data_IF_977862479215
#
_entry.id   IF_977862479215
#
_cell.length_a   1.000
_cell.length_b   1.000
_cell.length_c   1.000
_cell.angle_alpha   90.00
_cell.angle_beta   90.00
_cell.angle_gamma   90.00
#
_symmetry.space_group_name_H-M   'P 1'
#
loop_
_entity.id
_entity.type
_entity.pdbx_description
1 polymer ?
#
# COMPACT_ATOMS: atom_id res chain seq x y z
N UNK A 1 -69.08 -36.32 13.06
CA UNK A 1 -68.44 -36.56 14.47
C UNK A 1 -68.01 -35.07 14.58
N UNK A 2 -67.86 -34.24 15.65
CA UNK A 2 -68.06 -33.48 16.13
C UNK A 2 -66.72 -33.25 16.97
N UNK A 3 -65.65 -33.09 16.88
CA UNK A 3 -64.44 -33.26 17.49
C UNK A 3 -64.28 -32.47 18.61
N UNK A 4 -63.99 -32.89 20.10
CA UNK A 4 -63.96 -32.18 20.97
C UNK A 4 -62.85 -30.88 20.80
N UNK A 5 -63.68 -29.84 21.61
CA UNK A 5 -62.91 -28.36 21.42
C UNK A 5 -62.07 -28.36 22.49
N UNK A 6 -60.65 -28.19 22.17
CA UNK A 6 -59.60 -27.92 22.94
C UNK A 6 -59.64 -26.64 23.77
N UNK A 7 -59.47 -26.21 25.13
CA UNK A 7 -59.42 -25.29 25.86
C UNK A 7 -57.77 -24.19 25.36
N UNK A 8 -57.39 -23.54 25.91
CA UNK A 8 -56.54 -22.06 25.14
C UNK A 8 -55.24 -23.37 25.45
N UNK A 9 -55.02 -23.76 26.92
CA UNK A 9 -54.17 -24.50 27.28
C UNK A 9 -54.04 -25.95 26.88
N UNK A 10 -54.64 -26.40 26.57
CA UNK A 10 -54.59 -27.89 25.60
C UNK A 10 -53.84 -27.52 24.51
N UNK A 11 -54.72 -26.57 23.46
CA UNK A 11 -54.06 -26.05 21.91
C UNK A 11 -52.92 -25.68 22.07
N UNK A 12 -52.31 -24.77 23.01
CA UNK A 12 -51.19 -24.12 23.58
C UNK A 12 -50.54 -25.03 23.36
N UNK A 13 -50.16 -26.07 24.19
CA UNK A 13 -49.18 -27.31 24.05
C UNK A 13 -49.12 -28.29 22.73
N UNK A 14 -50.52 -28.23 22.27
CA UNK A 14 -50.27 -29.16 21.21
C UNK A 14 -49.82 -28.73 19.80
N UNK A 15 -49.71 -27.25 19.68
CA UNK A 15 -48.79 -26.38 18.53
C UNK A 15 -47.66 -25.80 19.03
N UNK A 16 -47.43 -25.69 20.67
CA UNK A 16 -46.28 -25.26 20.87
C UNK A 16 -45.80 -23.69 20.96
N UNK A 17 -47.13 -23.16 21.71
CA UNK A 17 -47.73 -21.54 21.70
C UNK A 17 -47.55 -21.59 22.91
N UNK A 18 -47.52 -20.18 23.28
CA UNK A 18 -47.76 -20.07 24.89
C UNK A 18 -49.70 -19.26 24.88
N UNK A 19 -50.56 -19.89 25.91
CA UNK A 19 -51.99 -19.02 25.91
C UNK A 19 -51.73 -17.22 25.56
N UNK A 20 -51.07 -17.17 26.32
CA UNK A 20 -50.74 -15.17 25.99
C UNK A 20 -50.06 -15.07 24.40
N UNK A 21 -49.84 -16.02 23.91
CA UNK A 21 -49.34 -16.00 21.98
C UNK A 21 -50.59 -16.27 21.24
N UNK A 22 -51.41 -17.18 21.83
CA UNK A 22 -52.85 -17.04 21.08
C UNK A 22 -54.04 -16.29 21.59
N UNK A 23 -53.59 -15.55 22.53
CA UNK A 23 -54.92 -14.68 22.66
C UNK A 23 -54.22 -13.26 22.12
N UNK A 24 -52.80 -13.18 21.68
CA UNK A 24 -52.22 -12.03 20.81
C UNK A 24 -53.04 -12.40 18.94
N UNK A 25 -52.77 -13.44 18.67
CA UNK A 25 -53.15 -13.80 17.67
C UNK A 25 -54.35 -13.84 16.99
N UNK A 26 -55.23 -13.57 18.18
CA UNK A 26 -56.37 -13.78 18.08
C UNK A 26 -57.06 -12.46 18.44
N UNK A 27 -56.54 -11.22 18.99
CA UNK A 27 -56.76 -10.21 19.14
C UNK A 27 -56.07 -9.47 17.30
N UNK A 28 -54.80 -9.81 16.99
CA UNK A 28 -54.78 -9.55 15.48
C UNK A 28 -55.29 -10.02 14.39
N UNK A 29 -56.48 -11.12 14.73
CA UNK A 29 -57.07 -11.45 13.59
C UNK A 29 -56.17 -12.78 13.20
N UNK A 30 -55.03 -13.48 13.42
CA UNK A 30 -54.14 -14.21 12.89
C UNK A 30 -55.14 -15.76 12.78
N UNK A 31 -55.19 -15.69 14.24
CA UNK A 31 -55.59 -17.32 14.77
C UNK A 31 -56.87 -17.28 15.84
N UNK A 32 -58.19 -16.91 15.31
CA UNK A 32 -59.44 -16.58 16.06
C UNK A 32 -60.17 -18.05 16.35
N UNK A 33 -60.26 -17.66 17.77
CA UNK A 33 -61.08 -19.00 18.64
C UNK A 33 -62.50 -19.76 18.03
N UNK A 34 -62.55 -20.75 18.01
CA UNK A 34 -63.67 -21.55 17.62
C UNK A 34 -64.74 -20.86 18.56
N UNK A 35 -64.76 -20.91 19.37
CA UNK A 35 -66.00 -20.34 20.84
C UNK A 35 -64.94 -19.58 21.74
N UNK A 36 -65.51 -18.50 22.22
CA UNK A 36 -65.19 -17.72 23.44
C UNK A 36 -66.91 -18.00 24.32
N UNK A 37 -66.53 -18.76 25.30
CA UNK A 37 -67.71 -18.51 26.68
C UNK A 37 -68.05 -16.88 26.70
N UNK A 38 -69.03 -16.68 27.03
CA UNK A 38 -70.09 -15.64 27.30
C UNK A 38 -69.66 -14.86 28.62
N UNK A 39 -69.75 -15.79 29.32
CA UNK A 39 -69.93 -16.03 30.95
C UNK A 39 -68.61 -16.19 31.70
N UNK A 40 -67.79 -16.29 31.15
CA UNK A 40 -66.13 -16.82 31.45
C UNK A 40 -65.63 -16.18 31.11
N UNK A 41 -65.45 -16.34 29.57
CA UNK A 41 -64.27 -15.44 28.49
C UNK A 41 -63.49 -16.73 27.89
N UNK A 42 -63.58 -17.93 28.36
CA UNK A 42 -62.77 -19.31 28.59
C UNK A 42 -62.95 -18.97 26.47
N UNK A 43 -61.59 -19.41 26.27
CA UNK A 43 -61.86 -19.70 24.63
C UNK A 43 -61.48 -21.16 24.37
N UNK A 44 -61.88 -21.63 23.18
CA UNK A 44 -61.88 -22.86 22.69
C UNK A 44 -61.23 -22.89 21.31
N UNK A 45 -60.82 -23.73 20.98
CA UNK A 45 -59.77 -23.95 19.65
C UNK A 45 -60.33 -25.19 18.86
N UNK A 46 -60.92 -25.71 17.75
CA UNK A 46 -60.81 -26.92 17.25
C UNK A 46 -59.68 -27.64 16.88
N UNK A 47 -59.45 -28.97 16.63
CA UNK A 47 -58.39 -29.46 16.16
C UNK A 47 -57.35 -29.26 14.98
N UNK A 48 -58.48 -28.39 13.50
CA UNK A 48 -58.27 -27.86 12.62
C UNK A 48 -57.42 -27.08 12.73
N UNK A 49 -57.57 -25.81 13.39
CA UNK A 49 -56.54 -24.56 13.73
C UNK A 49 -55.33 -24.83 13.70
N UNK A 50 -54.24 -26.06 14.04
CA UNK A 50 -53.86 -26.35 14.45
C UNK A 50 -52.62 -26.37 13.38
N UNK A 51 -52.72 -26.71 12.17
CA UNK A 51 -52.26 -26.22 11.11
C UNK A 51 -52.21 -24.80 10.16
N UNK A 52 -53.03 -23.89 10.87
CA UNK A 52 -53.01 -22.51 10.99
C UNK A 52 -51.63 -22.20 11.35
N UNK A 53 -52.07 -22.41 12.95
CA UNK A 53 -50.77 -22.31 14.03
C UNK A 53 -49.38 -22.38 13.72
N UNK A 54 -49.25 -23.61 13.45
CA UNK A 54 -47.69 -24.21 12.53
C UNK A 54 -47.46 -22.97 11.56
N UNK A 55 -48.08 -22.53 10.72
CA UNK A 55 -47.99 -21.59 10.07
C UNK A 55 -47.35 -19.92 10.15
N UNK A 56 -48.08 -20.01 11.26
CA UNK A 56 -48.07 -18.91 11.74
C UNK A 56 -46.63 -18.65 12.44
N UNK A 57 -46.76 -19.69 13.29
CA UNK A 57 -44.99 -19.85 13.89
C UNK A 57 -43.77 -19.89 12.82
N UNK A 58 -44.04 -20.97 12.11
CA UNK A 58 -43.00 -20.95 10.46
C UNK A 58 -42.71 -19.43 10.43
N UNK A 59 -43.82 -18.62 9.99
CA UNK A 59 -43.92 -17.19 9.70
C UNK A 59 -43.17 -16.12 10.44
N UNK A 60 -43.46 -16.67 11.43
CA UNK A 60 -42.78 -15.71 13.00
C UNK A 60 -41.33 -16.37 12.89
N UNK A 61 -40.84 -17.18 12.80
CA UNK A 61 -39.46 -17.78 12.97
C UNK A 61 -38.82 -17.22 11.74
N UNK A 62 -38.92 -17.30 10.64
CA UNK A 62 -38.47 -16.59 9.26
C UNK A 62 -38.77 -14.77 9.35
N UNK A 63 -39.34 -13.95 10.42
CA UNK A 63 -38.86 -12.73 10.52
C UNK A 63 -40.27 -12.20 9.72
N UNK A 64 -41.45 -12.81 8.98
CA UNK A 64 -42.76 -12.68 8.22
C UNK A 64 -43.31 -11.61 9.13
N UNK A 65 -44.09 -10.28 8.38
CA UNK A 65 -44.58 -9.03 9.31
C UNK A 65 -46.18 -10.23 9.35
N UNK A 66 -46.94 -9.35 10.42
CA UNK A 66 -48.02 -9.90 10.41
C UNK A 66 -48.71 -10.04 9.23
N UNK A 67 -48.89 -8.55 8.31
CA UNK A 67 -49.47 -8.00 7.68
C UNK A 67 -49.71 -9.12 6.16
N UNK A 68 -48.19 -9.43 6.20
CA UNK A 68 -48.18 -10.61 4.97
C UNK A 68 -48.38 -12.01 5.79
N UNK A 69 -48.56 -12.43 6.91
CA UNK A 69 -48.65 -13.53 7.45
C UNK A 69 -50.72 -13.60 7.35
N UNK A 70 -51.46 -12.46 7.34
CA UNK A 70 -52.66 -12.18 7.31
C UNK A 70 -53.32 -12.84 5.10
N UNK A 71 -52.60 -12.11 4.68
CA UNK A 71 -52.57 -12.50 3.12
C UNK A 71 -52.17 -14.02 2.79
N UNK A 72 -51.06 -14.60 3.48
CA UNK A 72 -50.85 -15.80 3.28
C UNK A 72 -51.83 -16.95 3.92
N UNK A 73 -52.51 -16.61 5.00
CA UNK A 73 -53.31 -17.22 5.55
C UNK A 73 -54.74 -16.99 5.32
N UNK A 74 -55.29 -16.12 4.61
CA UNK A 74 -56.29 -15.83 4.17
C UNK A 74 -56.76 -15.71 2.66
N UNK A 75 -55.79 -16.30 1.96
CA UNK A 75 -55.69 -15.50 0.28
C UNK A 75 -55.44 -17.16 -0.21
N UNK A 76 -55.51 -17.04 -1.74
CA UNK A 76 -56.00 -17.98 -2.70
C UNK A 76 -53.85 -18.19 -2.44
N UNK A 77 -53.53 -19.82 -2.81
CA UNK A 77 -52.32 -20.56 -2.61
C UNK A 77 -51.32 -19.37 -3.54
N UNK A 78 -52.27 -18.87 -4.63
CA UNK A 78 -51.57 -17.91 -5.61
C UNK A 78 -50.84 -16.66 -5.19
N UNK A 79 -51.56 -15.81 -4.59
CA UNK A 79 -51.41 -14.64 -3.86
C UNK A 79 -50.75 -15.24 -2.69
N UNK A 80 -50.80 -15.75 -1.45
CA UNK A 80 -49.65 -16.70 -0.59
C UNK A 80 -48.63 -16.42 -1.41
N UNK A 81 -48.06 -17.28 -2.12
CA UNK A 81 -47.05 -17.52 -2.45
C UNK A 81 -46.54 -16.19 -3.37
N UNK A 82 -47.19 -15.15 -3.73
CA UNK A 82 -46.41 -13.94 -4.33
C UNK A 82 -46.20 -13.32 -3.11
N UNK A 83 -46.94 -12.73 -2.26
CA UNK A 83 -46.13 -12.40 -0.59
C UNK A 83 -45.64 -12.60 -0.08
N UNK A 84 -45.07 -14.10 -0.58
CA UNK A 84 -43.82 -14.64 0.49
C UNK A 84 -42.66 -14.28 -0.35
N UNK A 85 -43.06 -14.81 -2.10
CA UNK A 85 -42.11 -14.26 -2.60
C UNK A 85 -41.27 -12.86 -2.64
N UNK A 86 -42.48 -11.54 -2.75
CA UNK A 86 -41.91 -10.52 -2.03
C UNK A 86 -41.36 -10.15 -0.75
N UNK A 87 -41.65 -10.54 -0.52
CA UNK A 87 -40.99 -10.79 1.41
C UNK A 87 -39.43 -11.11 1.07
N UNK A 88 -39.53 -12.09 0.31
CA UNK A 88 -38.09 -13.04 0.46
C UNK A 88 -36.85 -12.00 -0.64
N UNK A 89 -37.99 -11.27 -1.69
CA UNK A 89 -37.04 -10.34 -2.52
C UNK A 89 -36.31 -9.36 -1.65
N UNK A 90 -37.15 -8.47 -0.81
CA UNK A 90 -37.59 -7.64 0.23
C UNK A 90 -36.18 -7.97 1.21
N UNK A 91 -36.25 -8.65 1.80
CA UNK A 91 -35.07 -9.37 2.72
C UNK A 91 -33.79 -9.48 2.48
N UNK A 92 -33.65 -10.11 1.07
CA UNK A 92 -32.71 -10.13 -0.08
C UNK A 92 -32.30 -8.89 -0.24
N UNK A 93 -32.82 -8.19 -0.44
CA UNK A 93 -32.12 -6.58 -0.78
C UNK A 93 -31.62 -5.61 0.55
N UNK A 94 -32.25 -6.24 1.79
CA UNK A 94 -32.27 -5.73 2.35
C UNK A 94 -30.52 -6.12 3.44
N UNK A 95 -30.38 -7.67 3.27
CA UNK A 95 -29.33 -7.98 3.74
C UNK A 95 -28.42 -6.86 2.31
N UNK A 96 -28.24 -7.06 1.48
CA UNK A 96 -27.15 -6.99 0.50
C UNK A 96 -26.81 -5.79 0.75
N UNK A 97 -27.50 -4.52 1.04
CA UNK A 97 -27.37 -3.42 1.51
C UNK A 97 -26.69 -3.09 2.46
N UNK A 98 -26.91 -4.02 3.57
CA UNK A 98 -26.40 -4.02 4.92
C UNK A 98 -25.02 -4.35 4.71
N UNK A 99 -24.71 -5.23 4.03
CA UNK A 99 -23.61 -5.81 3.64
C UNK A 99 -22.36 -5.17 3.06
N UNK A 100 -23.09 -4.18 2.18
CA UNK A 100 -22.55 -3.16 1.17
C UNK A 100 -22.24 -1.81 2.31
N UNK A 101 -22.99 -1.90 3.25
CA UNK A 101 -22.60 -0.78 4.30
C UNK A 101 -21.84 -1.20 4.99
N UNK A 102 -21.25 -2.16 5.88
CA UNK A 102 -20.64 -3.23 6.11
C UNK A 102 -19.56 -3.17 5.93
N UNK A 103 -19.11 -3.52 4.66
CA UNK A 103 -18.47 -3.85 3.81
C UNK A 103 -17.29 -2.63 4.10
N UNK A 104 -18.69 -1.37 3.44
CA UNK A 104 -17.80 0.36 3.48
C UNK A 104 -17.37 0.68 4.53
N UNK A 105 -17.94 0.53 5.93
CA UNK A 105 -17.16 0.19 7.00
C UNK A 105 -15.74 0.00 7.27
N UNK A 106 -16.30 -1.28 7.22
CA UNK A 106 -14.78 -2.39 7.01
C UNK A 106 -13.74 -1.54 6.02
N UNK A 107 -13.82 -1.10 5.13
CA UNK A 107 -12.63 -0.29 4.31
C UNK A 107 -12.26 0.64 4.74
N UNK A 108 -13.26 1.59 5.37
CA UNK A 108 -13.16 2.97 6.19
C UNK A 108 -12.40 2.58 7.51
N UNK A 109 -12.09 1.20 8.20
CA UNK A 109 -11.82 1.14 9.25
C UNK A 109 -10.22 0.43 8.94
N UNK A 110 -9.91 -0.21 7.86
CA UNK A 110 -8.63 -0.57 7.20
C UNK A 110 -7.90 0.48 7.10
N UNK A 111 -8.45 1.41 6.35
CA UNK A 111 -7.63 2.66 5.60
C UNK A 111 -7.23 3.72 6.92
N UNK A 112 -7.42 2.99 8.22
CA UNK A 112 -6.87 4.38 9.41
C UNK A 112 -7.60 5.76 9.22
N UNK A 113 -7.68 6.64 10.18
CA UNK A 113 -7.57 8.27 9.75
C UNK A 113 -6.75 8.45 8.60
N UNK A 114 -7.79 9.16 7.25
CA UNK A 114 -6.76 9.63 6.78
C UNK A 114 -5.89 10.67 7.01
N UNK A 115 -4.46 10.02 6.51
CA UNK A 115 -3.10 10.48 6.92
C UNK A 115 -3.10 11.89 6.10
N UNK A 116 -2.28 12.66 7.17
CA UNK A 116 -2.55 14.07 6.67
C UNK A 116 -1.66 14.28 5.54
N UNK A 117 -2.29 15.20 4.61
CA UNK A 117 -1.82 15.05 3.62
C UNK A 117 -0.03 15.75 3.58
N UNK A 118 0.91 15.16 2.63
CA UNK A 118 2.21 16.11 2.98
C UNK A 118 2.35 17.20 2.24
N UNK A 119 3.08 18.72 3.11
CA UNK A 119 3.40 19.28 2.10
C UNK A 119 4.80 19.70 2.46
N UNK A 120 5.58 20.04 1.64
CA UNK A 120 6.48 20.41 1.81
C UNK A 120 7.10 21.49 0.85
N UNK A 121 7.51 22.20 1.83
CA UNK A 121 8.43 23.67 0.75
C UNK A 121 9.76 23.66 0.56
N UNK A 122 10.81 23.74 -0.92
CA UNK A 122 11.99 23.61 -1.41
C UNK A 122 12.35 24.70 -2.31
N UNK A 123 13.76 25.15 -2.41
CA UNK A 123 13.96 25.51 -3.75
C UNK A 123 13.90 24.55 -5.01
N UNK A 124 12.97 25.37 -5.89
CA UNK A 124 12.64 24.46 -6.90
C UNK A 124 14.55 24.35 -7.29
N UNK A 125 14.90 24.85 -8.11
CA UNK A 125 16.44 24.60 -8.68
C UNK A 125 17.03 23.39 -7.29
N UNK A 126 16.96 23.32 -6.51
CA UNK A 126 17.60 22.24 -5.22
C UNK A 126 17.32 20.71 -6.02
N UNK A 127 15.44 20.74 -5.85
CA UNK A 127 14.67 19.63 -6.22
C UNK A 127 15.10 19.00 -7.66
N UNK A 128 15.54 20.40 -8.67
CA UNK A 128 15.45 19.80 -10.25
C UNK A 128 16.63 19.30 -10.36
N UNK A 129 17.89 19.65 -9.35
CA UNK A 129 19.45 19.05 -9.43
C UNK A 129 19.30 17.71 -8.77
N UNK A 130 18.49 17.52 -7.83
CA UNK A 130 18.67 16.04 -6.85
C UNK A 130 17.88 15.55 -7.68
N UNK A 131 16.80 15.69 -8.43
CA UNK A 131 15.99 14.42 -10.28
C UNK A 131 17.29 14.56 -10.48
N UNK A 132 18.19 15.40 -11.18
CA UNK A 132 18.84 15.20 -12.51
C UNK A 132 19.82 14.10 -11.86
N UNK A 133 20.45 14.59 -11.01
CA UNK A 133 21.54 13.71 -9.97
C UNK A 133 21.22 12.18 -9.87
N UNK A 134 20.11 11.71 -9.76
CA UNK A 134 19.62 10.54 -9.20
C UNK A 134 19.17 9.43 -10.21
N UNK A 135 18.29 10.67 -11.33
CA UNK A 135 17.38 9.75 -12.82
C UNK A 135 18.61 8.64 -13.30
N UNK A 136 19.91 9.33 -13.07
CA UNK A 136 20.84 8.35 -14.31
C UNK A 136 20.68 6.77 -13.05
N UNK A 137 20.86 6.48 -12.35
CA UNK A 137 20.54 5.53 -11.15
C UNK A 137 19.35 4.68 -12.11
N UNK A 138 18.23 4.78 -12.40
CA UNK A 138 17.29 4.38 -12.96
C UNK A 138 17.02 3.45 -14.19
N UNK A 139 16.47 2.41 -14.77
CA UNK A 139 16.27 1.70 -16.11
C UNK A 139 16.06 2.54 -17.52
N UNK A 140 16.58 2.24 -17.79
CA UNK A 140 16.73 2.91 -19.62
C UNK A 140 15.27 2.55 -20.28
N UNK A 141 14.98 1.31 -20.14
CA UNK A 141 13.69 0.42 -20.68
C UNK A 141 12.58 1.35 -20.36
N UNK A 142 11.69 2.04 -21.25
CA UNK A 142 10.42 2.76 -20.50
C UNK A 142 9.05 1.47 -19.85
N UNK A 143 9.45 0.55 -20.65
CA UNK A 143 8.14 -0.56 -19.82
C UNK A 143 9.20 -1.28 -18.53
N UNK A 144 9.96 -1.20 -17.96
CA UNK A 144 10.40 -1.20 -16.56
C UNK A 144 9.83 0.00 -15.80
N UNK A 145 9.17 -0.68 -14.47
CA UNK A 145 9.00 0.05 -13.68
C UNK A 145 10.11 1.00 -12.54
N UNK A 146 11.31 0.62 -13.06
CA UNK A 146 12.47 1.17 -12.37
C UNK A 146 12.80 1.94 -13.46
N UNK A 147 12.04 2.43 -14.32
CA UNK A 147 12.72 3.26 -15.36
C UNK A 147 11.77 4.84 -15.04
N UNK A 148 12.06 5.28 -13.61
CA UNK A 148 10.99 6.12 -12.50
C UNK A 148 11.88 6.57 -11.44
N UNK A 149 12.06 7.68 -10.90
CA UNK A 149 12.16 8.09 -9.53
C UNK A 149 11.32 8.20 -8.55
N UNK A 150 11.35 7.81 -7.30
CA UNK A 150 10.81 7.78 -6.12
C UNK A 150 10.81 9.51 -5.63
N UNK A 151 9.87 9.93 -5.27
CA UNK A 151 10.09 10.91 -4.27
C UNK A 151 9.38 10.36 -2.60
N UNK A 152 10.02 10.70 -1.84
CA UNK A 152 9.46 9.69 -0.57
C UNK A 152 9.26 11.10 0.64
N UNK A 153 8.96 11.84 1.03
CA UNK A 153 8.97 12.47 1.93
C UNK A 153 8.22 12.10 3.65
N UNK A 154 9.24 12.00 4.53
CA UNK A 154 9.23 11.79 6.32
C UNK A 154 9.67 13.15 6.77
N UNK A 155 9.76 13.08 7.97
CA UNK A 155 9.91 13.95 9.12
C UNK A 155 11.70 14.23 8.92
N UNK A 156 12.56 13.71 7.64
CA UNK A 156 14.24 13.90 7.71
C UNK A 156 14.17 14.68 6.29
N UNK A 157 13.02 14.72 5.49
CA UNK A 157 13.02 15.74 4.57
C UNK A 157 12.39 14.88 3.13
N UNK A 158 13.11 15.11 1.89
CA UNK A 158 12.54 14.84 1.03
C UNK A 158 14.04 14.03 0.08
N UNK A 159 13.35 12.52 -0.25
CA UNK A 159 14.21 11.82 -0.53
C UNK A 159 14.15 11.67 -1.87
N UNK A 160 14.87 11.80 -2.81
CA UNK A 160 14.42 11.41 -4.42
C UNK A 160 15.68 10.67 -4.58
N UNK A 161 15.43 9.60 -5.04
CA UNK A 161 15.53 8.17 -5.23
C UNK A 161 15.66 7.42 -6.82
N UNK A 162 16.38 6.97 -6.71
CA UNK A 162 16.13 5.85 -8.73
C UNK A 162 17.45 4.77 -8.11
N UNK A 163 16.59 3.71 -8.94
CA UNK A 163 17.50 2.57 -8.66
C UNK A 163 17.23 1.95 -9.93
N UNK A 164 18.24 0.52 -10.34
CA UNK A 164 18.11 -0.21 -11.21
C UNK A 164 18.58 -1.48 -10.40
N UNK A 165 18.67 -2.64 -11.12
CA UNK A 165 18.81 -4.15 -9.83
C UNK A 165 20.31 -4.05 -10.03
N UNK A 166 21.73 -3.16 -10.32
CA UNK A 166 23.26 -2.80 -10.01
C UNK A 166 23.21 -1.47 -8.85
N UNK A 167 22.68 -0.75 -8.63
CA UNK A 167 23.04 0.27 -8.29
C UNK A 167 21.69 1.30 -7.88
N UNK A 168 21.77 1.79 -6.82
CA UNK A 168 20.94 2.81 -6.24
C UNK A 168 21.25 4.20 -5.81
N UNK A 169 20.78 5.35 -6.26
CA UNK A 169 21.07 6.64 -6.21
C UNK A 169 20.06 7.30 -4.84
N UNK A 170 20.16 8.18 -3.85
CA UNK A 170 19.35 8.14 -3.51
C UNK A 170 20.07 10.00 -2.70
N UNK A 171 19.02 10.68 -2.72
CA UNK A 171 19.06 12.39 -2.98
C UNK A 171 18.50 12.76 -1.75
N UNK A 172 18.79 12.76 -0.21
CA UNK A 172 17.44 13.44 0.99
C UNK A 172 18.15 15.23 1.14
N UNK A 173 17.22 15.70 0.80
CA UNK A 173 16.97 17.31 0.72
C UNK A 173 16.36 17.46 1.86
N UNK A 174 17.26 18.01 3.28
CA UNK A 174 16.62 18.49 4.35
C UNK A 174 15.37 19.83 4.14
N UNK A 175 14.06 19.46 4.53
CA UNK A 175 13.19 20.17 4.36
C UNK A 175 12.04 19.97 5.47
N UNK A 176 10.93 20.83 6.20
CA UNK A 176 10.16 20.48 6.99
C UNK A 176 8.93 19.99 6.46
N UNK A 177 8.45 18.90 6.38
CA UNK A 177 7.25 18.60 5.84
C UNK A 177 6.19 18.70 7.01
N UNK A 178 4.87 19.35 7.15
CA UNK A 178 3.53 19.31 7.18
C UNK A 178 2.88 17.86 6.82
N UNK A 179 2.27 17.66 7.97
CA UNK A 179 1.04 16.20 8.01
C UNK A 179 2.17 15.11 8.34
N UNK A 180 1.72 13.95 7.94
CA UNK A 180 1.95 12.28 7.95
C UNK A 180 3.14 12.30 7.04
N UNK A 181 3.63 12.92 6.23
CA UNK A 181 4.64 12.05 5.37
C UNK A 181 3.77 11.46 3.69
N UNK A 182 4.79 10.75 3.16
CA UNK A 182 4.37 9.92 1.67
C UNK A 182 5.27 9.80 0.60
N UNK A 183 4.95 9.24 -0.34
CA UNK A 183 5.87 8.85 -1.24
C UNK A 183 5.03 9.12 -2.95
N UNK A 184 5.55 9.12 -3.55
CA UNK A 184 5.12 9.09 -5.02
C UNK A 184 6.13 8.85 -6.06
N UNK A 185 5.77 7.86 -6.97
CA UNK A 185 6.74 7.48 -8.45
C UNK A 185 6.14 8.27 -9.19
N UNK A 186 7.23 8.69 -10.02
CA UNK A 186 7.40 9.81 -11.71
C UNK A 186 8.47 9.03 -12.33
N UNK A 187 7.20 8.78 -13.62
CA UNK A 187 8.28 8.07 -14.78
C UNK A 187 9.32 8.65 -14.77
N UNK A 188 10.53 8.49 -15.81
CA UNK A 188 11.61 9.05 -16.02
C UNK A 188 11.16 10.42 -17.03
N UNK A 189 10.44 10.21 -17.83
CA UNK A 189 9.93 11.59 -18.84
C UNK A 189 9.36 12.79 -17.93
N UNK A 190 8.49 12.01 -17.14
CA UNK A 190 7.97 12.95 -15.96
C UNK A 190 8.79 13.66 -14.68
N UNK A 191 9.87 13.32 -14.68
CA UNK A 191 10.61 13.61 -13.74
C UNK A 191 11.66 14.07 -14.52
N UNK A 192 11.68 13.88 -15.62
CA UNK A 192 12.86 14.98 -16.65
C UNK A 192 11.71 16.67 -16.90
N UNK A 193 10.66 16.20 -17.13
CA UNK A 193 9.98 17.62 -17.74
C UNK A 193 9.37 17.80 -15.76
N UNK A 194 9.52 17.90 -14.67
CA UNK A 194 9.46 18.04 -13.36
C UNK A 194 10.57 18.93 -13.32
N UNK A 195 11.85 18.89 -13.22
CA UNK A 195 12.86 19.34 -12.75
C UNK A 195 13.43 20.07 -14.00
N UNK A 196 12.94 20.11 -15.03
CA UNK A 196 12.74 21.54 -16.15
C UNK A 196 11.99 22.69 -15.59
N UNK A 197 10.69 22.33 -15.23
CA UNK A 197 9.69 23.07 -14.67
C UNK A 197 10.37 23.57 -13.31
N UNK A 198 11.27 23.19 -12.70
CA UNK A 198 11.58 23.62 -11.20
C UNK A 198 12.47 24.37 -11.66
N UNK A 199 13.05 24.66 -12.47
CA UNK A 199 14.62 25.63 -12.36
C UNK A 199 13.78 26.42 -12.95
N UNK A 200 12.67 26.99 -13.35
CA UNK A 200 12.15 28.25 -13.26
C UNK A 200 11.16 28.63 -12.37
N UNK A 201 11.53 27.84 -11.35
CA UNK A 201 10.07 28.36 -10.10
C UNK A 201 10.92 28.84 -9.20
N UNK A 202 11.35 29.49 -8.17
CA UNK A 202 12.05 29.91 -6.88
C UNK A 202 12.12 28.87 -5.89
N UNK A 203 10.59 28.66 -5.30
CA UNK A 203 9.65 27.58 -4.39
C UNK A 203 9.13 26.95 -4.33
N UNK A 204 9.34 25.58 -4.77
CA UNK A 204 8.44 24.34 -5.23
C UNK A 204 7.73 23.96 -3.79
N UNK A 205 6.01 24.11 -3.92
CA UNK A 205 5.23 23.19 -3.00
C UNK A 205 4.97 22.19 -3.68
N UNK A 206 5.18 20.92 -2.77
CA UNK A 206 5.44 19.78 -3.02
C UNK A 206 3.89 19.36 -2.15
N UNK A 207 2.97 18.23 -2.73
CA UNK A 207 2.10 18.01 -1.54
C UNK A 207 1.59 16.52 -2.19
N UNK A 208 1.69 16.08 -0.94
CA UNK A 208 1.42 14.02 -1.38
C UNK A 208 0.41 13.86 -0.59
N UNK A 209 -0.57 13.40 -1.28
CA UNK A 209 -2.01 13.41 -0.77
C UNK A 209 -2.70 11.99 -0.91
N UNK A 210 -2.69 10.45 -0.28
CA UNK A 210 -3.51 9.34 -0.76
C UNK A 210 -2.48 8.39 -1.95
N UNK A 211 -0.91 8.95 -1.63
CA UNK A 211 -0.74 8.79 -2.35
C UNK A 211 0.34 9.37 -4.07
N UNK A 212 -0.87 10.62 -4.12
CA UNK A 212 -0.57 11.27 -5.13
C UNK A 212 0.29 12.28 -5.16
N UNK A 213 1.20 12.49 -5.60
CA UNK A 213 2.54 14.07 -5.67
C UNK A 213 1.59 14.77 -6.65
N UNK A 214 1.57 16.19 -6.27
CA UNK A 214 1.50 17.38 -6.64
C UNK A 214 1.86 18.45 -6.97
N UNK A 215 2.23 19.25 -7.39
CA UNK A 215 2.81 20.78 -7.40
C UNK A 215 1.38 21.45 -8.53
N UNK A 216 1.46 22.67 -7.90
CA UNK A 216 0.32 23.75 -8.29
C UNK A 216 -0.54 23.29 -8.73
N UNK A 217 -1.26 21.60 -7.98
CA UNK A 217 -2.46 21.44 -8.32
C UNK A 217 -2.11 20.28 -9.43
N UNK A 218 -1.06 20.11 -10.25
CA UNK A 218 -0.63 19.39 -11.18
C UNK A 218 -0.71 18.11 -10.44
N UNK A 219 -1.22 16.86 -10.82
CA UNK A 219 -0.30 15.61 -10.89
C UNK A 219 1.06 15.00 -11.55
N UNK A 220 1.82 14.75 -10.86
CA UNK A 220 3.22 14.37 -11.38
C UNK A 220 3.52 12.96 -11.22
N UNK A 221 2.71 12.33 -9.94
CA UNK A 221 2.88 10.98 -9.74
C UNK A 221 2.32 10.19 -9.10
N UNK A 222 2.22 8.90 -8.45
CA UNK A 222 1.55 7.95 -7.55
C UNK A 222 2.38 7.21 -7.03
N UNK A 223 1.51 6.72 -5.33
CA UNK A 223 2.65 5.77 -5.08
C UNK A 223 2.38 4.18 -5.83
N UNK A 224 2.97 3.19 -6.31
CA UNK A 224 2.91 2.87 -6.88
C UNK A 224 4.65 1.77 -6.17
N UNK A 225 4.67 0.19 -6.74
CA UNK A 225 5.19 -0.55 -6.05
C UNK A 225 6.77 -0.08 -6.85
N UNK A 226 7.79 0.43 -5.29
CA UNK A 226 9.01 0.70 -5.54
C UNK A 226 9.58 0.08 -5.08
N UNK A 227 11.21 -0.36 -4.72
CA UNK A 227 12.00 -0.51 -3.85
C UNK A 227 11.77 -0.48 -2.46
N UNK A 228 12.05 -0.60 -1.15
CA UNK A 228 12.09 0.26 -0.08
C UNK A 228 13.00 1.06 0.27
N UNK A 229 13.90 1.61 -0.29
CA UNK A 229 15.16 2.21 -0.26
C UNK A 229 15.51 2.13 1.58
N UNK A 230 14.93 3.18 2.26
CA UNK A 230 15.04 3.20 3.45
C UNK A 230 15.78 1.65 4.38
N UNK A 231 14.78 0.47 3.89
CA UNK A 231 15.16 -0.64 4.58
C UNK A 231 16.32 -1.03 4.21
N UNK A 232 16.62 -0.88 2.76
CA UNK A 232 18.15 -0.96 2.06
C UNK A 232 19.57 -0.45 2.77
N UNK A 233 19.21 0.80 2.73
CA UNK A 233 19.86 1.95 3.78
C UNK A 233 20.51 1.50 5.32
N UNK A 234 19.30 1.24 5.74
CA UNK A 234 19.06 0.63 6.93
C UNK A 234 19.96 -0.65 7.42
N UNK A 235 20.24 -1.60 6.85
CA UNK A 235 20.45 -2.68 6.47
C UNK A 235 21.82 -2.87 6.30
N UNK A 236 22.47 -1.42 5.88
CA UNK A 236 23.91 -1.37 5.55
C UNK A 236 24.70 -1.71 7.09
N UNK A 237 25.79 -2.89 6.78
CA UNK A 237 26.08 -3.53 7.27
C UNK A 237 27.39 -1.77 7.67
N UNK A 238 27.67 -1.66 9.02
CA UNK A 238 29.19 -0.64 8.64
C UNK A 238 30.52 -1.64 8.12
N UNK A 239 30.84 0.10 7.54
CA UNK A 239 31.97 -0.26 6.49
C UNK A 239 33.24 -0.36 7.33
N UNK A 240 34.04 -1.19 6.98
CA UNK A 240 35.43 -1.73 7.48
C UNK A 240 36.66 -0.93 7.01
N UNK A 241 36.56 -1.03 5.48
CA UNK A 241 37.58 0.25 4.79
C UNK A 241 36.92 1.51 4.37
N UNK A 242 37.29 2.95 4.66
CA UNK A 242 37.08 4.03 4.01
C UNK A 242 37.97 4.19 3.33
N UNK A 243 37.80 4.96 1.75
CA UNK A 243 38.68 5.57 1.28
C UNK A 243 38.11 7.39 1.10
N UNK A 244 38.74 7.64 0.80
CA UNK A 244 38.58 9.06 0.13
C UNK A 244 40.14 9.63 -0.60
N UNK A 245 38.93 9.39 -2.17
CA UNK A 245 40.18 8.95 -3.39
C UNK A 245 39.81 10.46 -4.38
N UNK A 246 40.71 11.04 -4.82
CA UNK A 246 40.49 11.71 -6.22
C UNK A 246 39.87 11.36 -7.02
N UNK A 247 38.69 12.01 -7.51
CA UNK A 247 37.53 11.64 -8.54
C UNK A 247 38.39 11.59 -10.10
N UNK A 248 39.04 13.07 -10.06
CA UNK A 248 39.92 13.06 -11.70
C UNK A 248 40.53 11.85 -11.77
N UNK A 249 41.41 11.18 -11.08
CA UNK A 249 42.27 10.05 -11.37
C UNK A 249 41.54 8.17 -11.69
N UNK A 250 40.57 8.81 -10.95
CA UNK A 250 39.21 7.39 -10.77
C UNK A 250 38.72 7.35 -12.25
N UNK A 251 38.05 8.69 -12.64
CA UNK A 251 37.24 8.33 -13.86
C UNK A 251 38.39 8.55 -14.85
N UNK A 252 39.43 9.12 -15.31
CA UNK A 252 40.59 8.65 -16.31
C UNK A 252 41.21 7.03 -15.85
N UNK A 253 41.08 6.52 -14.80
CA UNK A 253 41.61 5.18 -14.49
C UNK A 253 40.13 4.20 -15.18
N UNK A 254 39.03 4.42 -15.54
CA UNK A 254 38.05 3.78 -15.50
C UNK A 254 37.84 4.35 -17.59
N UNK A 255 38.26 5.13 -17.95
CA UNK A 255 38.18 5.17 -19.49
C UNK A 255 39.40 4.70 -20.20
N UNK A 256 40.41 4.84 -19.41
CA UNK A 256 41.74 4.13 -19.58
C UNK A 256 41.73 2.43 -19.59
N UNK A 257 40.71 2.14 -18.95
CA UNK A 257 40.66 0.72 -18.70
C UNK A 257 39.74 0.11 -20.17
N UNK A 258 39.35 0.61 -20.49
CA UNK A 258 38.54 0.04 -22.16
C UNK A 258 37.64 -1.06 -21.89
N UNK A 259 37.51 -1.83 -20.75
CA UNK A 259 36.87 -2.60 -20.68
C UNK A 259 35.65 -2.64 -19.34
N UNK A 260 34.95 -3.88 -19.63
CA UNK A 260 33.60 -3.50 -19.11
C UNK A 260 34.22 -3.45 -17.37
N UNK A 261 34.76 -4.06 -16.89
CA UNK A 261 35.21 -4.22 -15.15
C UNK A 261 36.83 -3.51 -15.25
N UNK A 262 36.90 -3.15 -13.93
CA UNK A 262 38.70 -2.80 -13.13
C UNK A 262 38.13 -3.52 -11.55
N UNK A 263 39.57 -3.78 -11.38
CA UNK A 263 39.45 -4.46 -10.17
C UNK A 263 40.47 -2.98 -9.38
N UNK A 264 39.74 -1.95 -8.51
CA UNK A 264 40.00 -1.60 -7.57
C UNK A 264 40.55 -2.27 -6.17
N UNK A 265 42.13 -1.41 -6.22
CA UNK A 265 42.97 -1.77 -4.72
C UNK A 265 43.06 -0.87 -4.01
N UNK A 266 42.22 -1.15 -2.46
CA UNK A 266 42.22 0.07 -1.60
C UNK A 266 43.44 -0.19 -0.79
N UNK A 267 44.24 -0.07 -1.06
CA UNK A 267 45.86 -0.02 0.16
C UNK A 267 46.40 1.45 0.09
N UNK A 268 47.37 1.35 0.96
CA UNK A 268 48.89 2.88 1.33
C UNK A 268 49.12 3.11 -0.28
N UNK A 269 48.70 2.19 -1.15
CA UNK A 269 48.86 3.22 -2.90
C UNK A 269 47.64 2.36 -3.54
N UNK A 270 46.54 3.20 -3.47
CA UNK A 270 45.48 2.85 -4.46
C UNK A 270 45.62 2.87 -5.84
N UNK A 271 45.20 1.90 -6.47
CA UNK A 271 45.44 1.43 -7.98
C UNK A 271 43.86 0.61 -8.14
N UNK A 272 43.86 1.42 -9.88
CA UNK A 272 42.86 0.67 -10.85
C UNK A 272 43.97 -0.31 -11.64
N UNK A 273 42.85 -1.67 -11.85
CA UNK A 273 43.96 -2.24 -12.98
C UNK A 273 42.72 -2.56 -13.87
N UNK A 274 42.99 -2.87 -14.61
CA UNK A 274 41.66 -3.66 -15.45
C UNK A 274 42.36 -5.04 -15.57
N UNK A 275 41.50 -6.02 -15.09
CA UNK A 275 41.84 -7.82 -15.23
C UNK A 275 42.60 -8.44 -16.07
N UNK A 276 42.35 -7.56 -17.62
CA UNK A 276 43.25 -8.09 -18.98
C UNK A 276 44.09 -7.03 -19.14
N UNK A 277 44.51 -6.27 -18.14
CA UNK A 277 45.72 -5.67 -18.96
C UNK A 277 46.91 -5.43 -17.68
N UNK A 278 47.66 -5.15 -18.51
CA UNK A 278 48.91 -5.09 -17.20
C UNK A 278 49.19 -3.83 -16.92
N UNK A 279 48.67 -2.60 -16.98
CA UNK A 279 48.53 -1.31 -17.27
C UNK A 279 47.90 -1.20 -15.64
N UNK A 280 47.98 -0.45 -15.23
CA UNK A 280 47.62 0.31 -13.70
C UNK A 280 47.90 1.22 -13.39
N UNK A 281 46.42 2.26 -13.12
CA UNK A 281 46.69 3.80 -12.67
C UNK A 281 46.90 3.78 -11.42
N UNK A 282 47.72 4.56 -10.95
CA UNK A 282 47.47 5.26 -9.20
C UNK A 282 46.58 6.28 -9.51
N UNK A 283 45.70 5.99 -8.11
CA UNK A 283 44.65 7.05 -7.90
C UNK A 283 45.44 8.07 -6.53
N UNK A 284 45.30 8.72 -6.24
CA UNK A 284 45.74 9.63 -5.13
C UNK A 284 44.29 9.76 -3.72
N UNK A 285 44.97 9.79 -3.05
CA UNK A 285 43.73 9.51 -2.19
C UNK A 285 44.19 8.92 -0.75
N UNK A 286 43.53 8.73 0.53
CA UNK A 286 43.32 8.13 1.74
C UNK A 286 42.66 7.05 1.55
N UNK A 287 43.04 5.75 2.30
CA UNK A 287 42.63 4.99 2.50
C UNK A 287 42.54 4.90 4.42
N UNK A 288 41.15 4.11 5.06
CA UNK A 288 41.60 3.86 6.41
C UNK A 288 40.83 2.52 6.49
N UNK A 289 41.54 1.78 7.72
CA UNK A 289 40.88 0.30 7.40
C UNK A 289 41.84 -0.92 7.19
N UNK A 290 41.53 -2.21 6.95
CA UNK A 290 42.48 -3.16 6.41
C UNK A 290 42.14 -3.10 4.97
N UNK A 291 43.30 -3.36 4.27
CA UNK A 291 43.02 -3.59 2.72
C UNK A 291 41.95 -4.69 1.80
N UNK A 292 41.72 -3.88 0.92
CA UNK A 292 40.48 -4.30 0.52
C UNK A 292 40.35 -4.00 -1.37
N UNK A 293 39.89 -5.41 -2.11
CA UNK A 293 39.75 -5.81 -3.07
C UNK A 293 38.58 -5.34 -4.07
N UNK A 294 38.16 -4.80 -4.97
CA UNK A 294 37.02 -4.30 -5.36
C UNK A 294 36.69 -4.95 -6.96
N UNK A 295 35.78 -5.68 -7.58
CA UNK A 295 35.97 -5.63 -9.17
C UNK A 295 34.45 -4.91 -9.03
N UNK A 296 34.78 -3.74 -9.68
CA UNK A 296 33.21 -3.18 -10.44
C UNK A 296 33.30 -2.81 -11.73
N UNK A 297 32.16 -2.73 -12.47
CA UNK A 297 31.70 -2.38 -13.25
C UNK A 297 31.70 -0.98 -13.99
N UNK A 298 32.92 -0.91 -14.65
CA UNK A 298 33.23 0.72 -15.53
C UNK A 298 32.36 1.88 -15.35
N UNK A 299 31.06 1.18 -16.31
CA UNK A 299 30.06 2.10 -16.70
C UNK A 299 28.99 2.26 -15.67
N UNK A 300 28.93 1.52 -14.22
CA UNK A 300 28.15 1.66 -13.15
C UNK A 300 28.68 2.42 -12.33
N UNK A 301 30.54 2.44 -12.05
CA UNK A 301 30.98 2.84 -10.78
C UNK A 301 30.87 4.48 -11.25
N UNK A 302 31.62 4.35 -13.07
CA UNK A 302 31.69 5.92 -13.60
C UNK A 302 30.64 6.79 -13.68
N UNK A 303 29.03 6.50 -13.92
CA UNK A 303 28.07 6.79 -13.29
C UNK A 303 27.81 7.47 -12.36
N UNK A 304 27.99 6.38 -10.90
CA UNK A 304 28.16 6.88 -9.70
C UNK A 304 29.40 7.76 -9.55
N UNK A 305 30.26 7.95 -9.92
CA UNK A 305 31.35 8.90 -9.99
C UNK A 305 31.01 9.74 -10.43
N UNK A 306 30.58 9.74 -11.36
CA UNK A 306 30.09 11.50 -12.27
C UNK A 306 28.80 12.30 -11.53
N UNK A 307 27.87 11.14 -10.83
CA UNK A 307 26.69 12.11 -9.82
C UNK A 307 27.37 12.36 -8.61
N UNK A 308 28.81 12.60 -8.38
CA UNK A 308 29.22 12.89 -6.62
C UNK A 308 29.64 14.30 -7.03
N UNK A 309 29.38 15.19 -6.25
CA UNK A 309 29.63 16.49 -6.23
C UNK A 309 31.32 16.65 -5.89
N UNK A 310 32.55 17.83 -6.31
CA UNK A 310 33.32 17.78 -6.05
C UNK A 310 34.61 17.27 -6.77
N UNK A 311 35.46 17.40 -6.60
CA UNK A 311 36.95 16.62 -7.00
C UNK A 311 37.39 15.40 -6.18
N UNK A 312 36.89 14.99 -5.05
CA UNK A 312 36.78 13.64 -4.31
C UNK A 312 35.49 12.99 -3.82
N UNK A 313 35.74 11.44 -3.99
CA UNK A 313 34.31 10.80 -3.67
C UNK A 313 35.07 10.22 -2.48
N UNK A 314 34.05 9.68 -1.41
CA UNK A 314 33.94 8.80 -0.37
C UNK A 314 34.08 7.57 -0.94
N UNK A 315 34.54 6.86 -0.77
CA UNK A 315 34.21 4.89 -0.51
C UNK A 315 34.01 4.43 0.82
N UNK A 316 32.80 3.43 1.17
CA UNK A 316 32.78 2.68 2.28
C UNK A 316 32.86 1.62 1.71
N UNK A 317 33.10 0.67 2.70
CA UNK A 317 33.43 -0.90 2.05
C UNK A 317 33.31 -1.69 3.07
N UNK A 318 32.13 -2.24 2.88
CA UNK A 318 31.95 -3.59 4.55
C UNK A 318 32.63 -5.36 3.74
N UNK A 319 32.39 -5.45 2.77
CA UNK A 319 33.13 -6.44 2.42
C UNK A 319 33.31 -6.35 0.65
N UNK A 320 33.79 -7.27 -0.33
CA UNK A 320 34.33 -7.38 -1.44
C UNK A 320 33.22 -7.52 -2.36
N UNK A 321 31.91 -8.45 -1.39
CA UNK A 321 30.89 -8.76 -2.46
C UNK A 321 29.68 -8.01 -1.69
N UNK A 322 29.93 -7.06 -1.45
CA UNK A 322 28.69 -6.13 -0.16
C UNK A 322 28.55 -5.09 -1.08
N UNK A 323 27.73 -4.22 -1.10
CA UNK A 323 27.51 -3.02 -1.45
C UNK A 323 28.52 -1.66 -1.34
N UNK A 324 29.00 -1.52 -2.06
CA UNK A 324 29.95 -0.04 -2.07
C UNK A 324 29.30 1.15 -2.10
N UNK A 325 29.45 1.88 -1.09
CA UNK A 325 28.62 3.37 -0.52
C UNK A 325 29.58 4.42 -1.30
N UNK A 326 29.21 4.87 -1.99
CA UNK A 326 29.81 6.19 -2.47
C UNK A 326 29.39 7.19 -2.41
N UNK A 327 30.03 8.15 -1.86
CA UNK A 327 29.38 9.90 -1.12
C UNK A 327 30.02 10.92 -1.68
N UNK A 328 30.03 12.17 -1.25
CA UNK A 328 30.69 13.19 -1.33
C UNK A 328 31.06 13.69 -0.35
N UNK A 329 32.56 14.22 0.37
CA UNK A 329 32.30 15.04 1.40
C UNK A 329 31.63 16.46 0.92
N UNK A 330 31.39 16.69 0.49
CA UNK A 330 31.29 18.46 -0.31
C UNK A 330 29.27 17.94 -0.29
N UNK A 331 28.90 16.77 -0.12
CA UNK A 331 27.22 16.73 -0.85
C UNK A 331 26.75 15.91 0.39
N UNK A 332 26.69 16.01 1.49
CA UNK A 332 26.43 14.50 2.12
C UNK A 332 25.58 14.04 2.04
N UNK A 333 24.31 15.15 1.67
CA UNK A 333 22.53 14.28 1.45
C UNK A 333 22.81 13.65 0.19
N UNK A 334 23.63 12.99 -0.44
CA UNK A 334 23.82 12.20 -1.63
C UNK A 334 24.66 11.34 -1.22
N UNK A 335 23.55 10.04 -1.69
CA UNK A 335 24.09 8.39 -1.58
C UNK A 335 24.07 7.85 -2.75
N UNK A 336 25.16 6.55 -3.07
CA UNK A 336 25.09 5.65 -4.17
C UNK A 336 25.64 4.69 -3.54
N UNK A 337 24.61 3.92 -3.55
CA UNK A 337 25.07 2.32 -3.88
C UNK A 337 25.56 1.48 -4.67
N UNK A 338 26.62 0.88 -5.08
CA UNK A 338 26.90 0.34 -6.22
C UNK A 338 27.45 -1.35 -5.80
N UNK A 339 27.03 -1.94 -6.57
CA UNK A 339 27.21 -3.36 -6.47
C UNK A 339 28.14 -4.41 -6.98
N UNK A 340 29.33 -4.39 -6.14
CA UNK A 340 30.30 -5.18 -7.00
C UNK A 340 30.35 -6.35 -7.92
N UNK A 341 31.07 -6.47 -8.71
CA UNK A 341 30.85 -7.74 -9.59
C UNK A 341 31.40 -9.03 -9.31
N UNK A 342 30.70 -9.93 -8.91
CA UNK A 342 31.67 -11.43 -8.13
C UNK A 342 32.82 -11.64 -8.94
N UNK A 343 33.78 -12.03 -7.86
CA UNK A 343 34.26 -13.06 -8.83
C UNK A 343 34.49 -14.22 -8.54
N UNK A 344 34.71 -14.43 -10.15
CA UNK A 344 34.92 -15.87 -10.98
C UNK A 344 35.93 -16.60 -10.17
N UNK A 345 35.56 -17.36 -8.85
CA UNK A 345 37.15 -17.97 -9.01
C UNK A 345 37.56 -18.94 -9.92
#
# INVERSE_FOLDING_TARGET
MDEPLLTIGAFARAVGLTASALRHYDECGLLVPAEVDSGTGYRYYTPELADRARLIVGMREAGVPIETMRVVLDSPTAQARAALAEFLEDQGARTARAEEAVRGVLTAVDAGPAARPALVELPGPVLAAAIRQVRHAAESDPASELASVLVDVDESGVDVVATNRYWMAVRNLPAVAEGDGGRAVLSLPDAGALADRLDAITTAELRIADGTLTLAGQELGRDTTYPAHRLVLAGLEPAVTGAVLAKADLLAGLDAAAYAEVDLFLEDRTRLRSPHAAEQSDVRGVVTGPPSRLRLGTALFGRALAACLGDEVQLAVTAPDRPVVVTSPYQPGFTALVMPVRHED
#
